data_IF_518813376675
#
_entry.id   IF_518813376675
#
_cell.length_a   1.000
_cell.length_b   1.000
_cell.length_c   1.000
_cell.angle_alpha   90.00
_cell.angle_beta   90.00
_cell.angle_gamma   90.00
#
_symmetry.space_group_name_H-M   'P 1'
#
loop_
_entity.id
_entity.type
_entity.pdbx_description
1 polymer ?
#
# COMPACT_ATOMS: atom_id res chain seq x y z
N UNK A 1 -48.19 -11.83 -41.13
CA UNK A 1 -47.54 -10.54 -41.13
C UNK A 1 -47.13 -10.90 -39.91
N UNK A 2 -47.66 -11.01 -38.50
CA UNK A 2 -47.31 -10.53 -37.29
C UNK A 2 -45.86 -10.66 -36.66
N UNK A 3 -44.92 -11.59 -36.97
CA UNK A 3 -43.45 -12.09 -36.66
C UNK A 3 -42.67 -11.33 -37.07
N UNK A 4 -42.93 -10.51 -38.45
CA UNK A 4 -41.94 -9.88 -39.21
C UNK A 4 -41.84 -8.15 -38.36
N UNK A 5 -43.01 -7.58 -37.63
CA UNK A 5 -43.12 -6.67 -36.86
C UNK A 5 -42.21 -6.89 -35.60
N UNK A 6 -42.43 -8.12 -35.21
CA UNK A 6 -41.67 -8.40 -33.33
C UNK A 6 -40.19 -8.58 -33.69
N UNK A 7 -39.21 -8.92 -34.62
CA UNK A 7 -38.03 -9.01 -35.35
C UNK A 7 -38.00 -7.87 -35.34
N UNK A 8 -38.62 -6.55 -36.11
CA UNK A 8 -38.41 -4.99 -36.79
C UNK A 8 -37.76 -4.34 -35.02
N UNK A 9 -38.83 -4.94 -33.94
CA UNK A 9 -39.57 -4.18 -32.69
C UNK A 9 -37.96 -4.77 -31.57
N UNK A 10 -37.46 -6.31 -31.96
CA UNK A 10 -36.21 -6.12 -31.23
C UNK A 10 -34.83 -6.02 -31.30
N UNK A 11 -34.84 -5.79 -32.47
CA UNK A 11 -34.19 -5.43 -33.69
C UNK A 11 -33.35 -3.53 -32.78
N UNK A 12 -34.81 -2.97 -33.10
CA UNK A 12 -34.74 -1.90 -32.45
C UNK A 12 -34.51 -1.32 -31.17
N UNK A 13 -34.50 -2.44 -30.08
CA UNK A 13 -34.56 -2.57 -28.87
C UNK A 13 -33.24 -2.58 -27.87
N UNK A 14 -32.25 -3.74 -29.70
CA UNK A 14 -30.84 -3.79 -29.28
C UNK A 14 -30.32 -2.45 -29.83
N UNK A 15 -30.86 -1.76 -30.28
CA UNK A 15 -30.10 -0.40 -31.30
C UNK A 15 -30.22 1.01 -29.51
N UNK A 16 -30.92 0.51 -28.99
CA UNK A 16 -30.93 1.78 -27.78
C UNK A 16 -30.26 1.09 -26.37
N UNK A 17 -29.02 0.32 -26.60
CA UNK A 17 -28.21 -0.13 -25.70
C UNK A 17 -27.16 1.25 -25.86
N UNK A 18 -27.59 2.50 -25.08
CA UNK A 18 -26.70 3.91 -25.41
C UNK A 18 -25.70 3.11 -24.31
N UNK A 19 -24.75 3.60 -24.70
CA UNK A 19 -23.24 3.39 -23.96
C UNK A 19 -23.58 4.14 -22.81
N UNK A 20 -24.28 3.82 -21.71
CA UNK A 20 -23.37 4.37 -20.42
C UNK A 20 -22.23 3.81 -20.12
N UNK A 21 -21.24 4.79 -20.55
CA UNK A 21 -19.84 5.43 -20.28
C UNK A 21 -20.19 5.64 -19.33
N UNK A 22 -19.87 4.91 -17.74
CA UNK A 22 -19.49 5.20 -16.20
C UNK A 22 -18.17 5.01 -16.15
N UNK A 23 -18.05 6.28 -17.06
CA UNK A 23 -16.46 7.08 -16.99
C UNK A 23 -16.15 8.17 -15.73
N UNK A 24 -17.19 7.87 -14.84
CA UNK A 24 -16.92 8.81 -14.10
C UNK A 24 -17.18 8.43 -12.55
N UNK A 25 -17.14 7.07 -12.03
CA UNK A 25 -17.06 6.48 -10.89
C UNK A 25 -15.66 5.75 -10.83
N UNK A 26 -15.11 5.60 -11.70
CA UNK A 26 -13.53 5.43 -11.53
C UNK A 26 -12.80 5.90 -12.29
N UNK A 27 -12.60 7.10 -12.15
CA UNK A 27 -11.53 7.87 -12.72
C UNK A 27 -10.41 6.96 -12.20
N UNK A 28 -9.56 7.24 -12.75
CA UNK A 28 -8.18 6.29 -12.44
C UNK A 28 -7.73 7.98 -11.28
N UNK A 29 -7.39 7.33 -10.24
CA UNK A 29 -6.96 8.11 -9.54
C UNK A 29 -5.02 8.34 -10.69
N UNK A 30 -4.83 9.08 -11.14
CA UNK A 30 -3.99 9.32 -12.01
C UNK A 30 -2.70 9.25 -11.36
N UNK A 31 -2.41 8.43 -10.37
CA UNK A 31 -0.89 8.30 -9.59
C UNK A 31 0.42 9.42 -10.93
N UNK A 32 0.36 10.54 -10.47
CA UNK A 32 1.39 10.97 -10.85
C UNK A 32 2.67 10.69 -11.05
N UNK A 33 2.99 9.64 -10.82
CA UNK A 33 4.43 9.16 -10.51
C UNK A 33 4.29 7.80 -11.47
N UNK A 34 5.54 8.07 -12.07
CA UNK A 34 5.87 6.82 -13.58
C UNK A 34 5.49 5.44 -13.09
N UNK A 35 4.73 4.42 -13.39
CA UNK A 35 4.52 3.08 -13.47
C UNK A 35 6.03 2.29 -13.28
N UNK A 36 7.07 2.48 -13.82
CA UNK A 36 8.48 1.99 -13.40
C UNK A 36 8.76 2.27 -11.86
N UNK A 37 8.55 3.61 -11.51
CA UNK A 37 8.76 4.11 -9.97
C UNK A 37 8.01 3.42 -8.81
N UNK A 38 6.80 3.09 -9.52
CA UNK A 38 5.68 2.44 -8.49
C UNK A 38 6.22 1.08 -8.60
N UNK A 39 6.33 0.22 -9.60
CA UNK A 39 6.77 -0.95 -9.95
C UNK A 39 8.01 -1.39 -8.87
N UNK A 40 9.38 -0.71 -8.75
CA UNK A 40 10.45 -0.37 -8.27
C UNK A 40 10.48 -0.65 -6.15
N UNK A 41 9.40 0.48 -5.94
CA UNK A 41 9.19 0.69 -4.67
C UNK A 41 8.54 -0.65 -3.92
N UNK A 42 7.65 -1.61 -5.02
CA UNK A 42 6.57 -2.54 -5.15
C UNK A 42 7.12 -3.52 -4.45
N UNK A 43 8.52 -3.85 -5.35
CA UNK A 43 9.50 -4.46 -5.62
C UNK A 43 10.79 -4.47 -4.13
N UNK A 44 11.44 -3.44 -3.86
CA UNK A 44 11.78 -2.93 -2.64
C UNK A 44 11.12 -3.51 -1.27
N UNK A 45 9.55 -3.04 -1.48
CA UNK A 45 9.14 -3.15 -0.01
C UNK A 45 8.65 -4.69 0.14
N UNK A 46 7.99 -5.62 -0.96
CA UNK A 46 8.29 -7.05 -1.43
C UNK A 46 9.30 -8.03 -1.01
N UNK A 47 10.82 -7.48 -1.79
CA UNK A 47 12.24 -8.06 -0.80
C UNK A 47 12.09 -8.02 -0.04
N UNK A 48 12.36 -6.95 0.76
CA UNK A 48 13.15 -5.96 2.01
C UNK A 48 11.34 -7.33 3.26
N UNK A 49 10.72 -7.18 3.07
CA UNK A 49 9.56 -8.31 3.58
C UNK A 49 9.95 -9.83 3.79
N UNK A 50 10.02 -10.06 2.64
CA UNK A 50 10.64 -11.45 2.45
C UNK A 50 12.16 -11.87 3.10
N UNK A 51 13.05 -11.10 2.50
CA UNK A 51 14.33 -11.28 3.97
C UNK A 51 14.13 -10.95 5.48
N UNK A 52 13.49 -9.96 5.84
CA UNK A 52 13.23 -9.83 6.89
C UNK A 52 12.48 -10.86 7.82
N UNK A 53 11.19 -11.43 6.87
CA UNK A 53 10.58 -12.86 7.41
C UNK A 53 11.26 -14.28 7.65
N UNK A 54 12.33 -14.27 6.47
CA UNK A 54 13.12 -15.06 6.77
C UNK A 54 14.22 -15.14 7.50
N UNK A 55 14.64 -13.89 8.21
CA UNK A 55 15.55 -14.39 8.94
C UNK A 55 15.05 -14.15 10.41
N UNK A 56 13.74 -12.94 11.26
CA UNK A 56 13.65 -12.73 12.04
C UNK A 56 12.40 -13.36 12.42
N UNK A 57 11.77 -14.39 11.91
CA UNK A 57 10.24 -14.91 12.20
C UNK A 57 9.29 -14.23 12.38
N UNK A 58 8.15 -14.24 13.06
CA UNK A 58 6.76 -14.04 13.32
C UNK A 58 6.58 -12.97 14.30
N UNK A 59 8.15 -13.12 15.42
CA UNK A 59 8.15 -12.77 16.49
C UNK A 59 8.51 -10.73 16.39
N UNK A 60 8.45 -10.51 15.38
CA UNK A 60 8.96 -8.69 15.36
C UNK A 60 7.71 -8.46 14.29
N UNK A 61 7.12 -7.17 14.94
CA UNK A 61 6.46 -6.44 14.13
C UNK A 61 7.11 -5.00 13.69
N UNK A 62 7.66 -5.60 12.28
CA UNK A 62 7.72 -4.82 11.39
C UNK A 62 7.38 -4.47 10.14
N UNK A 63 7.34 -3.07 10.03
CA UNK A 63 6.67 -2.27 8.56
C UNK A 63 7.99 -1.57 7.72
N UNK A 64 7.95 -2.01 6.70
CA UNK A 64 8.89 -1.12 5.24
C UNK A 64 7.76 -0.60 4.22
N UNK A 65 8.13 1.05 4.68
CA UNK A 65 7.17 1.46 3.28
C UNK A 65 8.21 2.46 2.41
N UNK A 66 8.06 2.07 0.66
CA UNK A 66 8.92 2.59 -0.11
C UNK A 66 8.48 3.83 -0.98
N UNK A 67 9.41 4.80 -0.81
CA UNK A 67 8.99 6.03 -2.13
C UNK A 67 9.99 6.59 -3.02
N UNK A 68 9.53 6.29 -4.00
CA UNK A 68 11.06 7.06 -5.23
C UNK A 68 12.20 6.48 -4.35
N UNK A 69 12.06 5.10 -3.96
CA UNK A 69 13.50 4.45 -3.45
C UNK A 69 14.14 4.95 -2.34
N UNK A 70 13.32 5.49 -1.46
CA UNK A 70 13.72 5.84 0.06
C UNK A 70 12.87 5.12 0.72
N UNK A 71 13.29 4.10 1.79
CA UNK A 71 12.97 3.09 2.50
C UNK A 71 12.50 3.60 3.98
N UNK A 72 11.37 3.87 4.10
CA UNK A 72 10.97 3.67 5.53
C UNK A 72 10.99 2.32 6.63
N UNK A 73 11.59 2.74 7.56
CA UNK A 73 11.67 1.32 8.33
C UNK A 73 10.97 1.51 9.94
N UNK A 74 9.54 0.83 10.20
CA UNK A 74 8.81 1.09 11.41
C UNK A 74 8.76 0.30 11.72
N UNK A 75 8.82 0.16 13.07
CA UNK A 75 8.15 -1.25 14.02
C UNK A 75 9.01 -1.09 15.26
N UNK A 76 8.41 -2.68 16.50
CA UNK A 76 9.27 -2.43 17.30
C UNK A 76 9.90 -4.15 17.15
N UNK A 77 11.39 -4.26 17.93
CA UNK A 77 12.21 -4.81 17.71
C UNK A 77 12.86 -5.05 19.12
N UNK A 78 13.22 -6.28 19.57
CA UNK A 78 13.64 -6.72 21.12
C UNK A 78 14.80 -6.08 21.36
N UNK A 79 15.96 -5.80 20.21
CA UNK A 79 17.38 -5.71 20.77
C UNK A 79 17.38 -4.88 19.49
N UNK A 80 19.10 -4.36 19.74
CA UNK A 80 19.86 -3.05 19.15
C UNK A 80 20.19 -3.97 17.34
N UNK A 81 20.58 -5.24 18.31
CA UNK A 81 21.40 -6.13 16.75
C UNK A 81 20.07 -6.34 15.62
N UNK A 82 19.40 -6.49 16.69
CA UNK A 82 18.33 -6.82 15.21
C UNK A 82 17.50 -5.47 14.39
N UNK A 83 17.77 -4.26 15.49
CA UNK A 83 17.61 -3.19 14.60
C UNK A 83 18.21 -2.69 13.38
N UNK A 84 20.06 -2.80 14.03
CA UNK A 84 20.91 -2.71 12.73
C UNK A 84 20.82 -3.74 11.73
N UNK A 85 20.72 -4.94 12.03
CA UNK A 85 20.78 -6.20 11.08
C UNK A 85 19.67 -6.13 9.87
N UNK A 86 18.47 -5.40 10.39
CA UNK A 86 17.50 -4.89 9.47
C UNK A 86 17.45 -4.06 8.58
N UNK A 87 18.49 -2.71 9.18
CA UNK A 87 18.61 -1.49 8.42
C UNK A 87 19.59 -2.53 7.03
N UNK A 88 20.75 -3.34 7.26
CA UNK A 88 21.94 -3.50 6.65
C UNK A 88 20.92 -4.48 5.33
N UNK A 89 19.88 -5.60 6.26
CA UNK A 89 19.04 -6.10 4.93
C UNK A 89 18.39 -4.92 3.57
N UNK A 90 17.53 -3.84 4.34
CA UNK A 90 17.22 -3.11 3.46
C UNK A 90 18.01 -2.30 2.89
N UNK A 91 19.15 -2.41 3.42
CA UNK A 91 20.44 -1.50 2.53
C UNK A 91 20.96 -2.07 1.47
N UNK A 92 21.15 -3.51 1.43
CA UNK A 92 21.54 -4.45 1.03
C UNK A 92 20.58 -4.60 -0.68
N UNK A 93 19.50 -3.62 -0.48
CA UNK A 93 18.19 -4.16 -2.07
C UNK A 93 18.61 -3.10 -2.92
N UNK A 94 18.94 -3.50 -3.88
CA UNK A 94 19.20 -2.47 -5.08
C UNK A 94 17.74 -2.43 -5.63
N UNK A 95 17.11 -1.01 -6.36
CA UNK A 95 17.91 0.12 -6.36
C UNK A 95 17.35 1.05 -4.97
N UNK A 96 18.02 1.05 -3.67
CA UNK A 96 17.79 2.08 -3.16
C UNK A 96 18.98 3.13 -2.76
N UNK A 97 17.98 4.73 -2.37
CA UNK A 97 18.45 5.54 -2.31
C UNK A 97 18.80 6.05 -1.32
N UNK A 98 18.31 5.73 -0.17
CA UNK A 98 18.41 5.99 1.08
C UNK A 98 17.06 5.33 1.94
N UNK A 99 17.68 5.10 3.50
CA UNK A 99 16.88 4.23 4.67
C UNK A 99 16.94 5.73 5.84
N UNK A 100 15.30 5.65 6.31
CA UNK A 100 15.06 6.05 7.56
C UNK A 100 14.85 4.87 8.16
N UNK A 101 15.65 4.63 9.28
CA UNK A 101 15.67 3.83 10.42
C UNK A 101 14.50 4.41 11.76
N UNK A 102 13.46 3.66 11.66
CA UNK A 102 12.49 4.42 13.11
C UNK A 102 12.23 3.31 13.67
N UNK A 103 12.91 2.42 13.59
CA UNK A 103 12.64 1.17 14.61
C UNK A 103 13.16 1.54 16.28
N UNK A 104 12.25 1.52 17.35
CA UNK A 104 12.40 1.16 18.40
C UNK A 104 12.82 -0.28 19.00
N UNK A 105 13.52 0.14 19.94
CA UNK A 105 13.99 -1.20 20.56
C UNK A 105 13.31 -0.68 22.06
N UNK A 106 12.18 -2.01 22.67
CA UNK A 106 11.39 -1.81 23.31
C UNK A 106 10.87 -3.09 23.70
N UNK A 107 10.53 -3.94 25.26
CA UNK A 107 9.62 -4.79 25.21
C UNK A 107 8.39 -4.54 24.13
N UNK A 108 7.82 -6.18 23.84
CA UNK A 108 6.98 -5.95 23.15
C UNK A 108 5.49 -5.77 23.39
N UNK A 109 5.34 -4.96 24.47
CA UNK A 109 3.54 -4.46 25.15
C UNK A 109 3.48 -2.85 25.72
N UNK A 110 4.43 -2.14 24.84
CA UNK A 110 4.10 -0.93 25.39
C UNK A 110 3.38 -0.44 24.91
N UNK A 111 1.61 -0.65 25.29
CA UNK A 111 0.36 -0.22 24.74
C UNK A 111 -0.15 1.28 25.38
N UNK A 112 1.24 1.95 25.62
CA UNK A 112 1.23 3.33 26.19
C UNK A 112 1.03 4.32 25.05
N UNK A 113 1.59 4.25 24.40
CA UNK A 113 2.18 5.05 22.92
C UNK A 113 0.71 5.09 22.16
N UNK A 114 0.07 3.62 22.14
CA UNK A 114 -0.96 3.49 21.27
C UNK A 114 -2.32 3.89 21.42
N UNK A 115 -2.28 4.49 23.24
CA UNK A 115 -4.35 4.85 23.33
C UNK A 115 -3.46 6.31 23.22
N UNK A 116 -2.63 7.42 23.16
CA UNK A 116 -2.69 8.75 22.99
C UNK A 116 -2.73 8.63 21.05
N UNK A 117 -2.50 7.84 20.22
CA UNK A 117 -2.78 8.54 18.66
C UNK A 117 -4.15 8.22 18.49
N UNK A 118 -5.06 7.38 18.62
CA UNK A 118 -6.32 7.22 18.60
C UNK A 118 -7.09 8.21 18.24
N UNK A 119 -7.36 8.91 19.57
CA UNK A 119 -7.22 10.28 20.15
C UNK A 119 -7.22 11.40 18.92
N UNK A 120 -6.19 11.81 18.74
CA UNK A 120 -5.34 12.67 17.81
C UNK A 120 -5.90 12.13 16.24
N UNK A 121 -5.83 11.08 15.72
CA UNK A 121 -6.17 10.75 14.78
C UNK A 121 -7.62 10.77 14.28
N UNK A 122 -8.30 10.68 15.48
CA UNK A 122 -9.78 10.66 15.26
C UNK A 122 -10.28 12.34 14.75
N UNK A 123 -9.70 13.24 15.60
CA UNK A 123 -10.36 14.96 15.73
C UNK A 123 -9.34 15.14 14.22
N UNK A 124 -8.48 15.07 13.18
CA UNK A 124 -7.58 14.96 12.27
C UNK A 124 -8.55 14.48 10.86
N UNK A 125 -8.97 13.17 11.37
CA UNK A 125 -9.87 12.76 10.24
C UNK A 125 -11.46 13.63 10.29
N UNK A 126 -11.60 13.88 11.19
CA UNK A 126 -12.83 14.54 11.39
C UNK A 126 -12.61 15.82 10.71
N UNK A 127 -11.77 16.94 11.32
CA UNK A 127 -11.46 17.98 10.84
C UNK A 127 -11.05 17.84 8.70
N UNK A 128 -10.62 17.02 8.03
CA UNK A 128 -10.27 16.76 6.87
C UNK A 128 -11.50 15.96 6.44
N UNK A 129 -12.70 16.07 6.62
CA UNK A 129 -13.61 15.25 6.18
C UNK A 129 -14.37 16.33 5.49
#
# INVERSE_FOLDING_TARGET
>A
MRGRWLTVLLFALALLQGCAQTQGINAPKVERRSDAAVQDDRNIEYNARQQIAARYRSNIQVNVTCFNRFALITGQVPDDATKQGIERIVGGLSPIKGIANELHVGRANDTGVRRSDSGVSGDVRTRFR
#
